data_IF_217517122516
#
_entry.id   IF_217517122516
#
_cell.length_a   1.000
_cell.length_b   1.000
_cell.length_c   1.000
_cell.angle_alpha   90.00
_cell.angle_beta   90.00
_cell.angle_gamma   90.00
#
_symmetry.space_group_name_H-M   'P 1'
#
loop_
_entity.id
_entity.type
_entity.pdbx_description
1 polymer ?
#
# COMPACT_ATOMS: atom_id res chain seq x y z
N UNK A 1 -1.72 14.11 -14.45
CA UNK A 1 -1.48 13.01 -13.72
C UNK A 1 -1.42 13.15 -12.48
N UNK A 2 -1.82 12.16 -12.02
CA UNK A 2 -2.45 12.58 -10.66
C UNK A 2 -1.16 12.91 -9.42
N UNK A 3 -1.10 13.56 -9.15
CA UNK A 3 -0.11 13.87 -7.87
C UNK A 3 -0.76 13.61 -6.64
N UNK A 4 1.01 13.05 -5.13
CA UNK A 4 0.31 12.65 -4.41
C UNK A 4 1.17 13.65 -3.63
N UNK A 5 1.47 13.85 -1.96
CA UNK A 5 1.92 14.52 -1.52
C UNK A 5 4.17 14.14 -1.67
N UNK A 6 4.53 15.16 -2.03
CA UNK A 6 5.88 14.95 -2.74
C UNK A 6 6.57 14.14 -1.27
N UNK A 7 6.41 14.00 -0.42
CA UNK A 7 6.88 12.76 0.70
C UNK A 7 6.50 11.46 0.67
N UNK A 8 5.62 11.45 -0.16
CA UNK A 8 4.74 9.81 0.06
C UNK A 8 5.29 9.36 -1.83
N UNK A 9 5.66 10.10 -2.14
CA UNK A 9 6.23 9.54 -3.87
C UNK A 9 7.39 8.53 -3.96
N UNK A 10 8.60 8.75 -3.06
CA UNK A 10 9.46 7.28 -2.56
C UNK A 10 8.96 6.33 -1.83
N UNK A 11 8.11 6.72 -1.08
CA UNK A 11 7.44 5.82 -0.37
C UNK A 11 6.65 4.96 -1.38
N UNK A 12 5.83 5.24 -2.08
CA UNK A 12 4.78 4.47 -3.11
C UNK A 12 5.70 3.93 -3.91
N UNK A 13 6.82 4.12 -4.85
CA UNK A 13 7.51 3.86 -5.90
C UNK A 13 8.21 2.93 -5.86
N UNK A 14 9.22 3.07 -4.34
CA UNK A 14 9.66 2.13 -3.76
C UNK A 14 9.11 0.60 -3.44
N UNK A 15 7.78 0.86 -2.67
CA UNK A 15 6.95 -0.05 -2.58
C UNK A 15 6.24 -0.71 -3.68
N UNK A 16 6.06 -0.22 -4.82
CA UNK A 16 5.55 -0.66 -5.68
C UNK A 16 6.60 -1.57 -6.65
N UNK A 17 7.81 -0.76 -6.52
CA UNK A 17 8.65 -1.26 -7.33
C UNK A 17 9.34 -2.80 -6.66
N UNK A 18 9.37 -3.01 -4.96
CA UNK A 18 9.75 -4.23 -4.36
C UNK A 18 8.83 -5.25 -4.20
N UNK A 19 7.44 -4.71 -4.46
CA UNK A 19 6.41 -5.86 -4.64
C UNK A 19 5.93 -6.66 -5.51
N UNK A 20 5.98 -5.58 -6.90
CA UNK A 20 6.57 -6.44 -8.13
C UNK A 20 7.76 -7.35 -8.43
N UNK A 21 8.90 -6.63 -7.82
CA UNK A 21 9.87 -7.84 -8.18
C UNK A 21 10.05 -8.89 -7.62
N UNK A 22 9.19 -8.46 -6.32
CA UNK A 22 8.88 -10.02 -5.60
C UNK A 22 7.96 -10.76 -5.76
N UNK A 23 6.92 -10.41 -6.62
CA UNK A 23 5.56 -10.77 -7.17
C UNK A 23 4.82 -11.29 -6.25
N UNK A 24 4.70 -10.14 -5.56
CA UNK A 24 3.59 -9.82 -4.42
C UNK A 24 2.39 -9.17 -4.87
N UNK A 25 1.02 -10.14 -5.15
CA UNK A 25 0.14 -8.37 -5.90
C UNK A 25 -0.37 -7.36 -4.79
N UNK A 26 -1.03 -6.15 -5.41
CA UNK A 26 -0.82 -5.57 -4.24
C UNK A 26 -2.11 -4.50 -4.68
N UNK A 27 -2.53 -3.75 -3.72
CA UNK A 27 -3.35 -2.39 -4.25
C UNK A 27 -3.47 -1.40 -3.31
N UNK A 28 -3.13 -0.16 -3.52
CA UNK A 28 -3.38 0.69 -2.83
C UNK A 28 -4.55 1.46 -2.33
N UNK A 29 -4.61 1.31 -0.58
CA UNK A 29 -6.60 1.64 -0.37
C UNK A 29 -6.51 2.78 0.22
N UNK A 30 -7.20 3.03 0.91
CA UNK A 30 -7.25 4.57 2.24
C UNK A 30 -7.26 5.63 1.65
N UNK A 31 -6.65 6.64 2.28
CA UNK A 31 -6.58 8.39 2.10
C UNK A 31 -6.12 8.55 0.70
N UNK A 32 -4.71 7.73 0.09
CA UNK A 32 -4.97 8.17 -0.86
C UNK A 32 -5.35 7.70 -2.56
N UNK A 33 -6.70 6.89 -2.21
CA UNK A 33 -7.43 6.49 -3.22
C UNK A 33 -8.33 7.75 -3.76
N UNK A 34 -8.61 8.60 -3.32
CA UNK A 34 -8.80 9.13 -4.09
C UNK A 34 -9.02 10.38 -4.86
N UNK A 35 -7.08 10.65 -4.52
CA UNK A 35 -5.84 11.56 -4.73
C UNK A 35 -5.64 11.15 -5.82
N UNK A 36 -5.50 9.61 -6.09
CA UNK A 36 -5.02 8.86 -7.33
C UNK A 36 -5.64 8.81 -8.62
N UNK A 37 -7.23 8.20 -8.26
CA UNK A 37 -8.05 7.96 -8.82
C UNK A 37 -8.90 9.16 -9.60
N UNK A 38 -8.80 10.61 -8.37
CA UNK A 38 -9.73 11.61 -9.25
C UNK A 38 -8.90 13.06 -9.15
N UNK A 39 -7.68 12.73 -9.64
CA UNK A 39 -6.47 13.55 -9.88
C UNK A 39 -7.07 14.88 -8.86
N UNK A 40 -7.69 14.53 -7.74
CA UNK A 40 -8.28 15.61 -6.45
C UNK A 40 -6.94 16.24 -5.76
N UNK A 41 -7.08 16.94 -5.61
CA UNK A 41 -5.89 18.00 -4.55
C UNK A 41 -5.87 17.57 -3.01
N UNK A 42 -4.56 17.06 -2.47
CA UNK A 42 -4.93 16.91 -1.01
C UNK A 42 -5.40 17.56 -0.25
N UNK A 43 -6.66 17.29 0.40
CA UNK A 43 -7.62 18.28 0.70
C UNK A 43 -6.69 18.21 2.81
N UNK A 44 -6.10 17.27 3.32
CA UNK A 44 -5.11 17.74 3.83
C UNK A 44 -3.73 16.32 3.68
N UNK A 45 -2.77 16.67 4.99
CA UNK A 45 -1.38 16.27 4.11
C UNK A 45 -1.47 14.78 5.17
N UNK A 46 -1.80 14.00 3.40
CA UNK A 46 -1.52 12.25 3.89
C UNK A 46 -0.27 11.96 4.83
N UNK A 47 0.45 11.08 5.81
CA UNK A 47 1.33 10.90 5.71
C UNK A 47 1.77 9.87 6.02
N UNK A 48 0.59 8.97 5.83
CA UNK A 48 0.57 7.05 5.48
C UNK A 48 0.24 6.81 4.27
N UNK A 49 0.65 5.90 3.54
CA UNK A 49 -0.06 4.88 2.34
C UNK A 49 -0.53 3.98 3.02
N UNK A 50 -1.23 3.50 2.50
CA UNK A 50 -2.53 2.08 3.27
C UNK A 50 -2.23 1.54 1.49
N UNK A 51 -1.58 0.40 2.32
CA UNK A 51 -1.24 -0.98 1.07
C UNK A 51 -2.15 -2.20 1.52
N UNK A 52 -2.69 -3.01 0.75
CA UNK A 52 -3.30 -4.32 1.40
C UNK A 52 -2.44 -5.25 -0.11
N UNK A 53 -1.85 -6.17 0.61
CA UNK A 53 -1.07 -7.37 -0.26
C UNK A 53 -1.40 -8.93 -0.02
N UNK A 54 -1.39 -9.26 -0.86
CA UNK A 54 -2.03 -10.60 -1.02
C UNK A 54 -0.98 -11.86 -0.67
N UNK A 55 -0.77 -12.18 0.55
CA UNK A 55 -0.09 -13.46 1.45
C UNK A 55 -0.95 -14.01 1.73
N UNK A 56 -0.41 -15.85 1.66
CA UNK A 56 -1.20 -16.89 1.96
C UNK A 56 -1.10 -17.00 3.48
N UNK A 57 -0.25 -16.35 4.65
CA UNK A 57 -0.74 -16.80 5.79
C UNK A 57 0.28 -15.44 6.29
N UNK A 58 0.51 -15.12 7.41
CA UNK A 58 1.36 -14.47 8.49
C UNK A 58 3.00 -14.47 8.07
N UNK A 59 2.62 -15.82 8.13
CA UNK A 59 4.69 -16.16 7.68
C UNK A 59 5.01 -15.68 6.93
N UNK A 60 4.33 -15.63 5.78
CA UNK A 60 5.07 -14.95 4.25
C UNK A 60 4.44 -13.48 4.85
N UNK A 61 4.04 -13.12 5.48
CA UNK A 61 3.86 -11.25 5.61
C UNK A 61 5.38 -10.87 6.37
N UNK A 62 5.47 -11.87 7.39
CA UNK A 62 6.37 -11.40 8.16
C UNK A 62 7.59 -11.65 7.26
N UNK A 63 7.91 -12.15 6.42
CA UNK A 63 9.15 -12.85 5.35
C UNK A 63 9.37 -11.26 4.21
N UNK A 64 7.51 -11.04 3.75
CA UNK A 64 7.66 -9.77 3.00
C UNK A 64 8.37 -8.74 3.62
N UNK A 65 7.49 -8.36 5.00
CA UNK A 65 8.49 -7.43 5.64
C UNK A 65 10.04 -7.00 5.71
N UNK A 66 10.69 -8.18 6.18
CA UNK A 66 11.90 -8.50 6.00
C UNK A 66 12.50 -7.88 4.89
N UNK A 67 12.02 -8.64 3.22
CA UNK A 67 12.56 -8.29 2.38
C UNK A 67 12.03 -7.29 2.09
N UNK A 68 11.44 -6.15 2.40
CA UNK A 68 11.39 -4.76 1.82
C UNK A 68 12.43 -3.84 2.46
N UNK A 69 13.60 -4.73 3.58
CA UNK A 69 14.59 -3.98 3.70
C UNK A 69 15.05 -3.44 3.14
N UNK A 70 15.31 -4.33 1.42
CA UNK A 70 16.12 -4.03 0.58
C UNK A 70 15.72 -2.64 -0.43
N UNK A 71 14.27 -2.63 0.04
CA UNK A 71 13.77 -1.43 -0.99
C UNK A 71 13.40 0.23 -0.01
N UNK A 72 13.96 -0.12 1.14
CA UNK A 72 14.58 1.43 2.11
C UNK A 72 13.05 1.13 3.49
N UNK A 73 12.51 -0.27 3.70
CA UNK A 73 11.38 0.08 4.47
C UNK A 73 12.02 -0.56 5.47
N UNK A 74 11.87 -0.84 6.96
CA UNK A 74 11.93 -0.85 8.65
C UNK A 74 10.75 -1.16 8.90
N UNK A 75 10.84 -1.92 9.88
CA UNK A 75 9.84 -2.27 10.56
C UNK A 75 9.73 -1.67 12.01
N UNK A 76 8.10 -1.13 12.45
CA UNK A 76 8.15 -0.03 13.61
C UNK A 76 7.35 -1.71 14.43
N UNK A 77 7.12 -0.46 15.75
CA UNK A 77 6.67 -1.37 16.34
C UNK A 77 4.99 -1.79 16.46
N UNK A 78 4.03 -0.97 15.17
CA UNK A 78 3.18 -1.63 14.97
C UNK A 78 3.26 -2.81 14.12
N UNK A 79 2.73 -3.90 13.99
CA UNK A 79 2.84 -4.78 13.23
C UNK A 79 2.44 -4.67 11.84
N UNK A 80 1.51 -3.54 11.67
CA UNK A 80 1.09 -3.40 9.86
C UNK A 80 1.98 -2.31 9.15
N UNK A 81 2.46 -1.84 10.36
CA UNK A 81 3.53 -0.40 10.27
C UNK A 81 4.62 -0.20 9.55
N UNK A 82 5.07 0.17 8.60
CA UNK A 82 6.79 0.30 8.05
C UNK A 82 6.98 1.52 8.19
N UNK A 83 8.36 1.92 8.09
CA UNK A 83 9.20 2.81 7.79
C UNK A 83 9.95 3.18 6.72
N UNK A 84 9.61 3.82 5.67
CA UNK A 84 10.65 4.49 4.77
C UNK A 84 11.64 5.06 5.38
N UNK A 85 12.84 4.76 4.71
CA UNK A 85 14.61 5.61 4.79
C UNK A 85 13.85 7.04 4.46
N UNK A 86 13.55 7.67 3.84
CA UNK A 86 13.08 9.05 3.80
C UNK A 86 12.01 9.86 4.54
N UNK A 87 11.23 8.84 6.17
CA UNK A 87 10.91 9.44 6.63
C UNK A 87 9.06 9.21 6.14
N UNK A 88 8.51 9.28 5.12
CA UNK A 88 7.42 8.13 5.16
C UNK A 88 6.76 7.23 5.69
N UNK A 89 5.64 7.13 6.46
CA UNK A 89 5.08 5.76 6.54
C UNK A 89 3.97 5.30 5.62
N UNK A 90 4.28 3.78 6.27
CA UNK A 90 2.91 3.06 5.48
C UNK A 90 2.40 1.66 6.06
N UNK A 91 1.64 1.77 5.88
CA UNK A 91 0.93 0.96 7.21
C UNK A 91 0.33 -0.47 5.50
N UNK A 92 0.67 -1.78 6.52
CA UNK A 92 1.02 -2.54 5.08
C UNK A 92 0.00 -3.75 5.83
N UNK A 93 -1.10 -4.13 5.18
CA UNK A 93 -2.24 -5.21 5.12
C UNK A 93 -2.55 -6.28 4.63
N UNK A 94 -2.24 -7.23 5.33
CA UNK A 94 -1.84 -8.61 4.62
C UNK A 94 -3.40 -9.22 4.29
N UNK A 95 -3.73 -9.56 3.33
CA UNK A 95 -5.25 -10.62 2.78
C UNK A 95 -5.23 -11.88 2.54
N UNK A 96 -5.74 -12.99 2.84
CA UNK A 96 -6.54 -13.98 2.00
C UNK A 96 -7.36 -14.62 2.89
N UNK A 97 -7.64 -15.37 2.15
CA UNK A 97 -9.23 -15.76 3.06
C UNK A 97 -8.64 -17.07 3.57
N UNK A 98 -7.39 -17.69 4.12
CA UNK A 98 -6.88 -18.06 5.25
C UNK A 98 -6.58 -17.18 6.26
N UNK A 99 -5.92 -15.78 6.16
CA UNK A 99 -5.65 -15.20 6.82
C UNK A 99 -6.91 -14.54 7.54
N UNK A 100 -7.86 -14.30 6.96
CA UNK A 100 -8.91 -13.60 7.48
C UNK A 100 -10.48 -14.04 6.86
N UNK A 101 -10.77 -15.63 6.92
CA UNK A 101 -12.32 -16.68 6.85
C UNK A 101 -12.95 -15.67 6.90
N UNK A 102 -13.01 -15.21 7.87
CA UNK A 102 -14.61 -14.63 8.58
C UNK A 102 -14.67 -12.90 7.87
N UNK A 103 -13.46 -12.36 7.52
CA UNK A 103 -13.46 -10.99 6.84
C UNK A 103 -12.55 -10.21 8.05
N UNK A 104 -12.16 -10.98 9.39
CA UNK A 104 -11.36 -10.51 10.15
C UNK A 104 -10.23 -10.15 9.95
N UNK A 105 -9.27 -9.63 10.45
CA UNK A 105 -7.92 -9.88 10.26
C UNK A 105 -7.23 -9.11 11.83
N UNK A 106 -6.51 -10.32 12.50
CA UNK A 106 -5.85 -9.68 13.97
C UNK A 106 -4.57 -9.97 13.61
N UNK A 107 -3.82 -8.69 13.78
CA UNK A 107 -2.50 -8.73 13.96
C UNK A 107 -1.71 -8.79 15.50
N UNK A 108 -0.75 -9.68 16.12
CA UNK A 108 0.48 -9.30 17.01
C UNK A 108 -0.20 -8.49 17.72
N UNK A 109 -0.39 -7.38 17.82
CA UNK A 109 -0.82 -6.36 18.75
C UNK A 109 -2.24 -6.00 19.35
N UNK A 110 -3.26 -6.84 18.78
CA UNK A 110 -4.33 -7.11 19.12
C UNK A 110 -5.71 -6.59 18.07
N UNK A 111 -4.79 -5.32 17.56
CA UNK A 111 -5.87 -4.50 16.83
C UNK A 111 -6.39 -5.14 15.83
N UNK A 112 -7.63 -5.40 15.36
CA UNK A 112 -8.76 -5.94 14.87
C UNK A 112 -9.41 -5.23 12.91
N UNK A 113 -8.70 -5.37 11.81
CA UNK A 113 -9.11 -4.93 10.83
C UNK A 113 -10.45 -5.76 10.09
N UNK A 114 -11.40 -4.87 9.97
CA UNK A 114 -12.47 -5.05 9.21
C UNK A 114 -11.56 -5.17 7.59
N UNK A 115 -11.65 -6.82 7.15
CA UNK A 115 -11.57 -6.67 5.65
C UNK A 115 -12.67 -7.39 4.66
N UNK A 116 -13.72 -7.47 5.17
CA UNK A 116 -15.10 -7.71 5.05
C UNK A 116 -14.67 -6.79 2.95
N UNK A 117 -14.68 -7.56 2.30
CA UNK A 117 -14.98 -6.98 0.97
C UNK A 117 -13.42 -7.09 -0.09
N UNK A 118 -12.51 -7.44 1.07
CA UNK A 118 -11.06 -7.19 0.71
C UNK A 118 -10.30 -8.12 -0.80
N UNK A 119 -11.71 -9.13 -0.45
CA UNK A 119 -10.79 -10.36 -1.40
C UNK A 119 -11.17 -9.81 -2.91
N UNK A 120 -12.20 -8.95 -3.03
CA UNK A 120 -12.33 -7.90 -4.57
C UNK A 120 -11.22 -7.40 -4.74
N UNK A 121 -10.65 -6.31 -3.83
CA UNK A 121 -9.64 -5.26 -4.02
C UNK A 121 -8.63 -5.17 -5.01
N UNK A 122 -7.49 -6.28 -4.57
CA UNK A 122 -6.70 -6.56 -5.96
C UNK A 122 -6.84 -7.02 -6.91
N UNK A 123 -8.18 -7.76 -6.93
CA UNK A 123 -8.62 -8.59 -8.43
C UNK A 123 -8.78 -7.20 -9.42
N UNK A 124 -9.71 -6.44 -8.65
CA UNK A 124 -10.46 -5.04 -9.12
C UNK A 124 -9.61 -3.67 -9.53
N UNK A 125 -8.60 -3.99 -8.75
CA UNK A 125 -7.60 -2.83 -8.53
C UNK A 125 -7.50 -2.12 -10.33
N UNK A 126 -7.54 -0.96 -10.39
CA UNK A 126 -6.70 -0.15 -11.57
C UNK A 126 -5.70 0.65 -11.48
N UNK A 127 -4.56 0.23 -12.63
CA UNK A 127 -3.52 0.48 -12.99
C UNK A 127 -3.38 2.03 -13.07
N UNK A 128 -2.88 3.26 -12.58
CA UNK A 128 -2.50 4.74 -12.42
C UNK A 128 -1.09 4.83 -12.27
N UNK A 129 -0.96 5.71 -13.36
CA UNK A 129 0.54 6.79 -13.92
C UNK A 129 0.40 7.41 -12.59
N UNK A 130 1.53 7.53 -12.00
CA UNK A 130 1.86 8.78 -10.94
C UNK A 130 3.33 9.55 -11.39
N UNK A 131 3.38 10.66 -11.43
CA UNK A 131 4.50 11.41 -11.56
C UNK A 131 5.94 11.12 -10.19
N UNK A 132 6.43 10.36 -10.58
CA UNK A 132 7.55 10.19 -10.38
C UNK A 132 8.45 11.01 -9.62
N UNK A 133 9.27 11.47 -8.82
CA UNK A 133 10.43 11.92 -7.52
C UNK A 133 10.69 13.49 -8.55
N UNK A 134 11.84 13.88 -8.25
CA UNK A 134 11.58 15.79 -8.29
C UNK A 134 12.06 15.80 -9.55
N UNK A 135 13.03 14.76 -10.34
CA UNK A 135 13.49 15.07 -11.60
C UNK A 135 12.16 15.40 -13.14
N UNK A 136 12.02 16.22 -13.70
CA UNK A 136 11.03 16.61 -14.52
C UNK A 136 11.81 15.52 -15.76
N UNK A 137 10.91 14.35 -16.00
CA UNK A 137 11.21 13.44 -16.99
C UNK A 137 11.44 12.23 -16.37
N UNK A 138 10.69 12.00 -15.46
CA UNK A 138 11.49 10.64 -14.27
C UNK A 138 10.48 9.96 -15.07
N UNK A 139 10.73 8.46 -14.76
CA UNK A 139 10.01 7.47 -15.22
C UNK A 139 8.70 7.00 -14.02
N UNK A 140 7.14 7.86 -14.24
CA UNK A 140 6.38 7.35 -13.84
C UNK A 140 5.71 6.57 -13.53
N UNK A 141 5.67 6.15 -12.02
CA UNK A 141 5.70 5.16 -11.40
C UNK A 141 4.01 4.78 -11.83
N UNK A 142 3.18 2.85 -12.39
CA UNK A 142 2.10 2.79 -12.25
C UNK A 142 1.92 2.09 -11.28
N UNK A 143 0.72 2.53 -10.55
CA UNK A 143 0.17 1.99 -9.08
C UNK A 143 -0.75 1.14 -8.86
N UNK A 144 -0.91 0.20 -8.41
CA UNK A 144 -2.65 -0.35 -8.53
C UNK A 144 -3.20 0.03 -7.45
N UNK A 145 -4.25 0.59 -7.55
CA UNK A 145 -5.53 1.40 -6.76
C UNK A 145 -6.10 0.65 -6.92
N UNK A 146 -6.97 0.56 -5.55
CA UNK A 146 -8.33 0.07 -5.34
C UNK A 146 -9.15 0.58 -5.54
N UNK A 147 -10.25 0.44 -6.68
CA UNK A 147 -11.71 0.97 -7.11
C UNK A 147 -12.63 0.88 -6.21
N UNK A 148 -12.97 0.06 -5.56
CA UNK A 148 -13.70 0.17 -4.31
C UNK A 148 -13.67 0.88 -3.52
N UNK A 149 -13.02 2.14 -3.44
CA UNK A 149 -13.81 3.50 -2.70
C UNK A 149 -14.18 4.53 -3.35
N UNK A 150 -14.56 3.50 -4.47
CA UNK A 150 -15.65 4.78 -5.18
C UNK A 150 -16.68 4.62 -4.89
N UNK A 151 -17.22 3.47 -4.29
CA UNK A 151 -18.98 2.86 -4.20
C UNK A 151 -18.89 3.64 -2.51
N UNK A 152 -18.30 4.43 -1.47
CA UNK A 152 -18.64 4.91 -0.49
C UNK A 152 -18.79 6.49 -0.13
#
# INVERSE_FOLDING_TARGET
MPRIEPNLVPVVTDLERGLRELGIPFAIVGALVPELLLDARPRRMTNDADVTVTVANIADFNALKDRLAAYGFTRTRVPHRMQHRDGGLMDLLPFSTTIAPDGRLQLEDGVVFNMAGFSQVVPNAVSTPVEGGPNPGGAAATLRVAETCRLQ
#
